data_IF_705088574227
#
_entry.id   IF_705088574227
#
_cell.length_a   1.000
_cell.length_b   1.000
_cell.length_c   1.000
_cell.angle_alpha   90.00
_cell.angle_beta   90.00
_cell.angle_gamma   90.00
#
_symmetry.space_group_name_H-M   'P 1'
#
loop_
_entity.id
_entity.type
_entity.pdbx_description
1 polymer ?
#
# COMPACT_ATOMS: atom_id res chain seq x y z
N UNK A 1 35.54 36.36 6.81
CA UNK A 1 35.24 36.36 8.35
C UNK A 1 33.79 36.47 8.51
N UNK A 2 33.38 35.39 9.08
CA UNK A 2 33.63 34.17 9.95
C UNK A 2 32.71 32.79 9.54
N UNK A 3 33.82 31.80 9.64
CA UNK A 3 33.39 30.32 9.41
C UNK A 3 32.33 29.77 10.96
N UNK A 4 31.69 28.92 10.64
CA UNK A 4 31.03 27.67 11.49
C UNK A 4 30.68 26.80 11.00
N UNK A 5 31.77 25.72 10.94
CA UNK A 5 31.94 24.14 10.72
C UNK A 5 30.86 23.62 11.86
N UNK A 6 30.57 21.98 11.16
CA UNK A 6 30.36 21.22 12.04
C UNK A 6 29.21 20.59 12.21
N UNK A 7 28.53 19.64 11.32
CA UNK A 7 27.63 18.66 11.52
C UNK A 7 27.87 17.43 13.28
N UNK A 8 26.73 16.62 13.82
CA UNK A 8 26.70 15.68 12.83
C UNK A 8 25.01 15.47 13.48
N UNK A 9 23.96 15.09 12.30
CA UNK A 9 22.80 14.46 12.47
C UNK A 9 22.87 13.14 12.93
N UNK A 10 22.58 12.60 14.22
CA UNK A 10 22.79 11.12 14.61
C UNK A 10 21.04 10.85 15.27
N UNK A 11 21.20 10.07 14.02
CA UNK A 11 19.40 9.31 14.46
C UNK A 11 18.96 8.73 12.78
N UNK A 12 18.57 7.54 12.40
CA UNK A 12 19.03 6.64 13.04
C UNK A 12 19.34 5.33 11.99
N UNK A 13 19.69 4.52 13.19
CA UNK A 13 20.21 2.88 12.31
C UNK A 13 19.39 2.70 11.31
N UNK A 14 19.41 2.44 9.96
CA UNK A 14 18.70 1.70 9.28
C UNK A 14 20.37 0.27 9.61
N UNK A 15 18.74 -0.62 10.46
CA UNK A 15 19.58 -1.94 11.19
C UNK A 15 18.96 -2.43 9.57
N UNK A 16 20.46 -2.56 8.61
CA UNK A 16 20.43 -3.99 7.70
C UNK A 16 19.82 -4.87 8.75
N UNK A 17 18.69 -5.36 9.13
CA UNK A 17 18.52 -7.17 9.54
C UNK A 17 18.54 -7.67 8.10
N UNK A 18 19.84 -8.10 8.10
CA UNK A 18 19.84 -9.59 7.72
C UNK A 18 18.87 -10.63 7.41
N UNK A 19 18.82 -11.20 6.06
CA UNK A 19 18.42 -12.50 5.91
C UNK A 19 18.48 -13.34 6.64
N UNK A 20 17.25 -13.88 7.51
CA UNK A 20 17.30 -14.80 8.48
C UNK A 20 15.56 -15.01 8.92
N UNK A 21 14.80 -15.53 7.46
CA UNK A 21 13.62 -16.18 7.49
C UNK A 21 13.17 -17.05 6.21
N UNK A 22 14.19 -16.99 5.70
CA UNK A 22 14.44 -17.49 4.58
C UNK A 22 13.91 -19.41 4.06
N UNK A 23 14.13 -19.76 5.40
CA UNK A 23 14.35 -21.43 5.53
C UNK A 23 12.55 -21.95 6.42
N UNK A 24 11.94 -21.38 6.48
CA UNK A 24 10.44 -21.86 6.85
C UNK A 24 9.34 -21.88 6.10
N UNK A 25 9.42 -21.20 4.92
CA UNK A 25 8.22 -21.22 4.09
C UNK A 25 8.37 -21.82 2.72
N UNK A 26 9.73 -22.65 3.01
CA UNK A 26 10.18 -23.85 1.91
C UNK A 26 9.12 -25.03 1.20
N UNK A 27 8.11 -25.27 1.99
CA UNK A 27 6.86 -26.24 1.81
C UNK A 27 5.60 -26.21 2.25
N UNK A 28 4.81 -24.91 2.18
CA UNK A 28 3.11 -24.95 1.80
C UNK A 28 2.95 -24.27 0.44
N UNK A 29 2.14 -24.54 -0.15
CA UNK A 29 1.33 -24.42 -0.78
C UNK A 29 0.80 -23.42 -0.71
N UNK A 30 1.29 -21.89 -1.06
CA UNK A 30 0.95 -20.45 -1.07
C UNK A 30 0.42 -20.53 -2.12
N UNK A 31 -1.32 -20.72 -1.86
CA UNK A 31 -2.46 -20.36 -2.60
C UNK A 31 -2.52 -18.87 -1.92
N UNK A 32 -2.29 -17.53 -2.50
CA UNK A 32 -2.63 -16.63 -2.41
C UNK A 32 -4.24 -16.27 -2.79
N UNK A 33 -4.87 -16.94 -3.75
CA UNK A 33 -6.39 -17.00 -3.81
C UNK A 33 -6.90 -18.23 -3.57
N UNK A 34 -8.19 -17.98 -2.56
CA UNK A 34 -9.37 -16.75 -2.87
C UNK A 34 -8.83 -16.37 -1.55
N UNK A 35 -9.74 -15.07 -1.86
CA UNK A 35 -9.72 -13.69 -0.85
C UNK A 35 -10.35 -14.04 0.51
N UNK A 36 -10.15 -14.40 1.31
CA UNK A 36 -10.95 -14.40 2.31
C UNK A 36 -12.06 -13.25 2.80
N UNK A 37 -13.18 -13.48 3.47
CA UNK A 37 -14.01 -12.44 3.61
C UNK A 37 -13.11 -10.88 4.13
N UNK A 38 -12.24 -11.19 5.03
CA UNK A 38 -11.34 -10.51 5.98
C UNK A 38 -10.65 -9.62 5.00
N UNK A 39 -10.01 -9.94 3.69
CA UNK A 39 -9.25 -9.52 2.38
C UNK A 39 -10.30 -8.99 1.46
N UNK A 40 -11.51 -9.19 1.52
CA UNK A 40 -12.17 -8.35 0.54
C UNK A 40 -12.19 -7.21 0.94
N UNK A 41 -13.08 -6.60 2.14
CA UNK A 41 -12.84 -5.29 2.48
C UNK A 41 -11.92 -4.73 2.61
N UNK A 42 -10.87 -4.80 2.89
CA UNK A 42 -9.49 -3.94 2.23
C UNK A 42 -9.59 -3.56 0.52
N UNK A 43 -9.46 -4.45 0.06
CA UNK A 43 -9.85 -4.27 -1.30
C UNK A 43 -10.88 -3.43 -1.65
N UNK A 44 -12.22 -3.67 -1.74
CA UNK A 44 -13.48 -2.93 -1.89
C UNK A 44 -12.71 -1.20 -1.46
N UNK A 45 -12.01 -1.12 0.06
CA UNK A 45 -11.78 0.35 0.20
C UNK A 45 -10.80 0.93 -0.34
N UNK A 46 -9.66 0.39 -0.78
CA UNK A 46 -8.81 0.33 -1.88
C UNK A 46 -8.83 0.60 -3.20
N UNK A 47 -10.45 0.33 -3.52
CA UNK A 47 -11.04 0.54 -4.95
C UNK A 47 -11.63 2.04 -4.99
N UNK A 48 -12.33 2.01 -3.55
CA UNK A 48 -13.33 3.08 -3.25
C UNK A 48 -12.15 4.99 -3.66
N UNK A 49 -11.46 4.83 -2.90
CA UNK A 49 -10.27 6.12 -2.71
C UNK A 49 -9.55 6.34 -4.27
N UNK A 50 -9.12 5.54 -5.21
CA UNK A 50 -9.10 6.16 -6.63
C UNK A 50 -9.97 6.53 -7.44
N UNK A 51 -11.62 6.21 -7.29
CA UNK A 51 -12.48 6.16 -7.68
C UNK A 51 -13.33 7.57 -7.26
N UNK A 52 -13.13 7.92 -5.86
CA UNK A 52 -13.49 9.04 -5.58
C UNK A 52 -12.89 10.21 -5.39
N UNK A 53 -11.56 9.79 -5.41
CA UNK A 53 -10.64 10.66 -5.64
C UNK A 53 -9.40 10.93 -6.51
N UNK A 54 -8.99 12.18 -7.09
CA UNK A 54 -7.97 11.85 -8.45
C UNK A 54 -6.87 11.33 -8.08
N UNK A 55 -6.46 10.01 -8.24
CA UNK A 55 -5.19 9.50 -8.43
C UNK A 55 -4.30 9.96 -9.22
N UNK A 56 -2.66 9.21 -9.08
CA UNK A 56 -1.93 10.02 -10.70
C UNK A 56 -1.92 8.99 -11.37
N UNK A 57 -2.72 7.72 -11.09
CA UNK A 57 -3.01 7.11 -12.18
C UNK A 57 -4.52 7.37 -13.16
N UNK A 58 -5.18 7.91 -12.15
CA UNK A 58 -6.93 8.34 -13.17
C UNK A 58 -7.14 9.62 -13.59
N UNK A 59 -5.31 10.21 -13.78
CA UNK A 59 -5.58 12.41 -13.87
C UNK A 59 -6.52 12.22 -15.34
N UNK A 60 -6.80 11.11 -16.26
CA UNK A 60 -7.24 11.17 -17.82
C UNK A 60 -9.09 10.77 -17.64
N UNK A 61 -9.46 10.46 -16.38
CA UNK A 61 -11.01 10.01 -16.06
C UNK A 61 -11.38 10.89 -14.83
N UNK A 62 -12.58 10.82 -14.77
CA UNK A 62 -13.42 12.02 -14.05
C UNK A 62 -13.39 10.79 -12.83
N UNK A 63 -13.52 11.69 -11.79
CA UNK A 63 -13.99 10.71 -10.20
C UNK A 63 -15.20 10.38 -10.17
N UNK A 64 -16.15 9.75 -9.22
CA UNK A 64 -17.46 9.60 -9.05
C UNK A 64 -17.77 10.04 -7.87
N UNK A 65 -19.21 10.02 -7.52
CA UNK A 65 -19.45 10.64 -5.80
C UNK A 65 -18.85 8.63 -5.06
N UNK A 66 -18.90 9.38 -3.64
CA UNK A 66 -18.26 8.18 -2.70
C UNK A 66 -19.57 7.06 -2.68
N UNK A 67 -20.73 7.32 -3.24
CA UNK A 67 -21.97 6.16 -3.15
C UNK A 67 -22.17 5.84 -4.54
N UNK A 68 -21.29 6.00 -5.68
CA UNK A 68 -21.08 5.28 -6.77
C UNK A 68 -20.18 4.72 -7.09
N UNK A 69 -18.69 4.77 -5.91
CA UNK A 69 -17.88 4.62 -6.04
C UNK A 69 -17.99 3.41 -5.39
N UNK A 70 -18.66 2.96 -4.30
CA UNK A 70 -19.08 1.98 -3.34
C UNK A 70 -19.72 0.72 -4.08
N UNK A 71 -21.26 1.30 -4.97
CA UNK A 71 -21.62 0.27 -6.05
C UNK A 71 -20.54 -0.16 -6.85
N UNK A 72 -19.69 0.53 -7.50
CA UNK A 72 -18.48 0.36 -8.34
C UNK A 72 -17.73 -1.25 -8.05
N UNK A 73 -16.97 -0.66 -7.19
CA UNK A 73 -15.93 -1.33 -6.29
C UNK A 73 -16.64 -3.02 -5.61
N UNK A 74 -18.10 -2.89 -5.19
CA UNK A 74 -18.84 -4.01 -5.20
C UNK A 74 -19.11 -5.13 -6.41
N UNK A 75 -19.21 -4.47 -7.49
CA UNK A 75 -19.36 -4.77 -9.21
C UNK A 75 -17.92 -5.57 -9.62
N UNK A 76 -16.90 -4.64 -9.35
CA UNK A 76 -15.62 -4.89 -9.72
C UNK A 76 -14.94 -6.13 -8.93
N UNK A 77 -15.00 -6.14 -7.58
CA UNK A 77 -14.18 -7.18 -6.60
C UNK A 77 -15.55 -8.65 -6.94
#
# INVERSE_FOLDING_TARGET
>A
MAEIEQSPPQSATSTTTTAVAGEKYSKAPFSIWAPTELMREPIRNCLIDPLSSPSIMSKRYSTVSREEAIAAAKLIE
#
